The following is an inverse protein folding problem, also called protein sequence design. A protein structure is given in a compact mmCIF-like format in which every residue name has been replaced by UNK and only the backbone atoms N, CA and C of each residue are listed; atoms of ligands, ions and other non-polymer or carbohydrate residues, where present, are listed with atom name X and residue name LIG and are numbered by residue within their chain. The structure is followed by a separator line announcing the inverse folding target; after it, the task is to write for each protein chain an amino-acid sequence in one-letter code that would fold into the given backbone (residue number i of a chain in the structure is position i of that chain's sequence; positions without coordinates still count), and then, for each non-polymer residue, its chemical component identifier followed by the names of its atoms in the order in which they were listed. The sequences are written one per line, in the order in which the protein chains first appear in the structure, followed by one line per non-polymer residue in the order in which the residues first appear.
data_IF_623996781441
#
_entry.id   IF_623996781441
#
_cell.length_a   1.000
_cell.length_b   1.000
_cell.length_c   1.000
_cell.angle_alpha   90.00
_cell.angle_beta   90.00
_cell.angle_gamma   90.00
#
_symmetry.space_group_name_H-M   'P 1'
#
loop_
_entity.id
_entity.type
_entity.pdbx_description
1 polymer ?
#
# COMPACT_ATOMS: atom_id res chain seq x y z
N UNK A 1 16.23 33.43 -5.73
CA UNK A 1 15.24 32.40 -5.40
C UNK A 1 16.17 30.84 -5.03
N UNK A 2 16.58 31.46 -3.86
CA UNK A 2 18.15 30.08 -3.75
C UNK A 2 16.79 29.46 -2.66
N UNK A 3 16.76 28.02 -3.27
CA UNK A 3 15.92 27.10 -2.38
C UNK A 3 17.13 26.09 -1.57
N UNK A 4 16.69 25.62 -0.72
CA UNK A 4 17.67 25.22 0.41
C UNK A 4 17.47 23.58 0.05
N UNK A 5 18.62 22.26 0.37
CA UNK A 5 17.98 21.22 0.07
C UNK A 5 17.13 20.24 0.33
N UNK A 6 16.93 21.04 1.70
CA UNK A 6 15.35 20.62 2.55
C UNK A 6 14.21 20.51 1.60
N UNK A 7 14.20 21.83 0.96
CA UNK A 7 12.50 21.96 0.03
C UNK A 7 12.91 20.92 -1.16
N UNK A 8 13.99 20.26 -1.66
CA UNK A 8 14.22 19.64 -2.21
C UNK A 8 13.88 18.48 -2.27
N UNK A 9 14.05 18.11 -1.45
CA UNK A 9 14.16 16.20 -0.25
C UNK A 9 12.34 16.22 -0.57
N UNK A 10 11.52 17.11 -0.51
CA UNK A 10 9.81 17.05 -0.51
C UNK A 10 9.78 15.27 0.47
N UNK A 11 9.87 15.81 1.77
CA UNK A 11 9.89 15.08 2.52
C UNK A 11 8.45 14.34 2.83
N UNK A 12 7.65 15.24 2.43
CA UNK A 12 5.71 15.07 2.28
C UNK A 12 5.01 14.61 1.59
N UNK A 13 5.97 14.26 0.82
CA UNK A 13 5.31 13.05 -0.67
C UNK A 13 4.64 11.72 -0.22
N UNK A 14 4.66 11.27 0.68
CA UNK A 14 4.31 10.58 1.24
C UNK A 14 2.86 10.12 1.03
N UNK A 15 2.40 11.46 1.93
CA UNK A 15 0.86 12.31 2.54
C UNK A 15 -0.01 12.40 1.32
N UNK A 16 0.76 12.83 0.40
CA UNK A 16 0.52 13.64 -1.08
C UNK A 16 -0.10 12.43 -1.55
N UNK A 17 0.34 11.45 -1.89
CA UNK A 17 0.13 9.86 -2.79
C UNK A 17 -0.30 9.39 -1.99
N UNK A 18 -0.39 9.19 -0.53
CA UNK A 18 -1.79 8.46 0.33
C UNK A 18 -3.15 8.92 0.23
N UNK A 19 -3.36 10.12 0.39
CA UNK A 19 -4.30 10.72 0.40
C UNK A 19 -5.11 11.61 -0.92
N UNK A 20 -5.53 10.99 -1.67
CA UNK A 20 -6.45 10.47 -2.95
C UNK A 20 -7.04 12.45 -2.89
N UNK A 21 -7.90 12.84 -2.09
CA UNK A 21 -8.21 14.09 -2.85
C UNK A 21 -7.29 15.36 -2.52
N UNK A 22 -6.95 16.14 -3.68
CA UNK A 22 -6.38 17.48 -2.79
C UNK A 22 -7.31 18.43 -2.32
N UNK A 23 -6.62 19.37 -1.89
CA UNK A 23 -7.32 20.84 -0.89
C UNK A 23 -8.80 21.07 -1.77
N UNK A 24 -8.51 21.21 -2.93
CA UNK A 24 -9.88 22.19 -3.68
C UNK A 24 -11.11 20.88 -4.04
N UNK A 25 -10.90 19.14 -4.07
CA UNK A 25 -11.51 18.53 -4.21
C UNK A 25 -12.37 17.83 -2.44
N UNK A 26 -11.64 18.22 -1.92
CA UNK A 26 -12.10 18.31 -0.30
C UNK A 26 -12.86 19.17 0.48
N UNK A 27 -13.12 20.60 -0.47
CA UNK A 27 -13.48 21.55 0.02
C UNK A 27 -14.74 21.49 -0.95
N UNK A 28 -14.73 21.11 -2.43
CA UNK A 28 -16.05 21.10 -3.26
C UNK A 28 -17.04 19.59 -2.44
N UNK A 29 -16.03 18.53 -1.95
CA UNK A 29 -16.90 17.43 -0.98
C UNK A 29 -17.61 17.94 0.24
N UNK A 30 -16.79 18.73 0.91
CA UNK A 30 -17.23 19.36 2.31
C UNK A 30 -18.68 20.27 1.81
N UNK A 31 -18.79 20.87 0.75
CA UNK A 31 -19.93 21.76 0.15
C UNK A 31 -21.20 21.55 -0.11
N UNK A 32 -20.81 19.92 -0.55
CA UNK A 32 -21.98 18.78 -0.90
C UNK A 32 -22.58 17.95 0.39
N UNK A 33 -21.45 17.83 1.32
CA UNK A 33 -22.27 17.57 2.64
C UNK A 33 -22.86 18.26 3.54
N UNK A 34 -22.28 19.81 3.25
CA UNK A 34 -23.07 20.90 4.04
C UNK A 34 -22.33 20.78 5.39
N UNK A 35 -20.81 20.63 5.34
CA UNK A 35 -19.77 20.89 6.54
C UNK A 35 -19.05 22.11 6.09
N UNK A 36 -18.68 22.78 6.83
CA UNK A 36 -17.24 24.27 7.08
C UNK A 36 -15.90 23.32 6.75
N UNK A 37 -16.59 22.84 7.51
CA UNK A 37 -15.15 22.22 7.65
C UNK A 37 -14.59 20.84 8.14
N UNK A 38 -13.57 19.89 8.11
CA UNK A 38 -13.21 18.70 7.99
C UNK A 38 -13.10 18.37 9.85
N UNK A 39 -13.08 19.20 10.52
CA UNK A 39 -13.20 19.14 12.26
C UNK A 39 -15.22 19.06 12.34
N UNK A 40 -15.59 20.10 11.58
CA UNK A 40 -17.04 20.09 11.84
C UNK A 40 -17.91 18.78 11.46
N UNK A 41 -16.76 18.62 10.56
CA UNK A 41 -17.94 17.58 10.03
C UNK A 41 -17.51 16.08 10.99
N UNK A 42 -16.39 16.27 10.96
CA UNK A 42 -15.77 14.89 12.53
C UNK A 42 -16.47 14.54 13.76
N UNK A 43 -16.92 16.18 13.82
CA UNK A 43 -18.00 16.65 15.51
C UNK A 43 -19.13 16.25 15.11
N UNK A 44 -19.73 16.18 13.87
CA UNK A 44 -21.00 15.56 13.84
C UNK A 44 -21.21 14.26 13.94
N UNK A 45 -19.80 13.31 13.13
CA UNK A 45 -20.42 12.12 13.27
C UNK A 45 -20.34 11.16 14.36
N UNK A 46 -19.22 11.68 14.51
CA UNK A 46 -18.02 10.46 15.71
C UNK A 46 -18.93 11.86 17.60
N UNK A 47 -19.56 10.99 17.78
CA UNK A 47 -19.69 11.79 19.75
C UNK A 47 -18.51 12.15 20.53
N UNK A 48 -18.82 13.36 20.86
CA UNK A 48 -17.39 13.67 21.83
C UNK A 48 -16.88 12.73 22.70
N UNK A 49 -18.19 11.64 23.31
CA UNK A 49 -17.46 10.99 24.01
C UNK A 49 -16.32 9.88 24.24
N UNK A 50 -16.31 9.85 23.26
CA UNK A 50 -15.32 8.61 22.27
C UNK A 50 -14.42 8.88 21.56
N UNK A 51 -14.04 10.38 21.38
CA UNK A 51 -12.79 11.20 20.87
C UNK A 51 -11.81 10.99 21.82
N UNK A 52 -10.71 11.14 21.28
CA UNK A 52 -9.21 11.29 21.48
C UNK A 52 -8.95 12.57 21.88
N UNK A 53 -8.84 13.39 22.80
CA UNK A 53 -8.96 14.66 23.76
C UNK A 53 -7.42 14.94 22.95
N UNK A 54 -6.40 14.10 22.82
CA UNK A 54 -4.72 14.51 22.53
C UNK A 54 -4.34 13.38 21.35
N UNK A 55 -3.70 13.58 20.19
CA UNK A 55 -3.47 13.44 19.06
C UNK A 55 -2.82 11.67 19.85
N UNK A 56 -2.39 10.30 18.83
CA UNK A 56 -1.86 9.35 20.17
C UNK A 56 -0.15 9.47 19.44
N UNK A 57 0.17 9.35 20.33
CA UNK A 57 1.57 9.50 20.75
C UNK A 57 2.46 8.39 20.09
N UNK A 58 2.20 8.46 18.70
CA UNK A 58 3.23 7.87 17.70
C UNK A 58 4.28 8.05 16.79
N UNK A 59 5.22 9.98 17.46
CA UNK A 59 6.22 10.41 17.82
C UNK A 59 5.78 10.57 16.13
N UNK A 60 7.37 11.47 15.48
CA UNK A 60 7.38 12.73 14.09
C UNK A 60 7.08 11.53 13.00
N UNK A 61 6.56 12.21 12.38
CA UNK A 61 6.20 11.73 10.78
C UNK A 61 8.04 11.27 10.13
N UNK A 62 7.73 10.36 9.26
CA UNK A 62 8.89 9.85 8.92
C UNK A 62 9.25 9.58 7.28
N UNK A 63 10.11 9.95 6.68
CA UNK A 63 10.01 9.86 5.53
C UNK A 63 10.26 8.32 4.62
N UNK A 64 9.33 8.14 3.42
CA UNK A 64 9.69 6.62 2.40
C UNK A 64 10.90 5.86 3.11
N UNK A 65 11.59 6.86 2.67
CA UNK A 65 12.72 6.13 2.34
C UNK A 65 13.49 5.78 3.67
N UNK A 66 13.61 6.66 4.55
CA UNK A 66 13.78 6.42 6.00
C UNK A 66 13.11 5.32 6.38
N UNK A 67 11.71 5.40 6.45
CA UNK A 67 11.58 4.02 7.10
C UNK A 67 11.70 2.79 6.58
N UNK A 68 11.65 2.65 5.33
CA UNK A 68 12.06 1.50 4.30
C UNK A 68 13.50 1.20 4.83
N UNK A 69 14.28 1.93 5.10
CA UNK A 69 15.74 1.89 5.46
C UNK A 69 15.86 1.18 6.93
N UNK A 70 15.44 1.63 7.73
CA UNK A 70 14.43 1.53 9.65
C UNK A 70 14.13 -0.53 9.02
N UNK A 71 12.96 0.03 8.45
CA UNK A 71 12.53 -1.46 8.12
C UNK A 71 13.48 -2.79 7.69
N UNK A 72 14.78 -2.59 6.89
CA UNK A 72 15.32 -3.23 6.36
C UNK A 72 16.58 -3.74 7.52
N UNK A 73 16.93 -2.64 8.31
CA UNK A 73 17.89 -2.90 9.24
C UNK A 73 17.46 -3.77 10.71
N UNK A 74 16.09 -3.80 10.91
CA UNK A 74 15.39 -4.60 12.12
C UNK A 74 14.81 -5.91 10.88
N UNK A 75 14.52 -6.19 9.89
CA UNK A 75 14.70 -6.92 8.64
C UNK A 75 16.07 -7.98 8.87
N UNK A 76 17.39 -7.33 8.60
CA UNK A 76 18.77 -7.78 8.80
C UNK A 76 19.20 -8.60 10.35
N UNK A 77 18.15 -8.55 11.46
CA UNK A 77 18.17 -9.19 12.82
C UNK A 77 17.39 -10.58 12.52
N UNK A 78 15.92 -11.05 11.79
CA UNK A 78 15.84 -12.41 11.52
C UNK A 78 16.81 -13.14 10.95
N UNK A 79 17.01 -14.51 11.64
CA UNK A 79 17.72 -15.70 11.73
C UNK A 79 17.12 -16.38 10.56
N UNK A 80 17.35 -17.00 9.65
CA UNK A 80 16.63 -17.74 8.38
C UNK A 80 17.33 -19.39 8.74
N UNK A 81 16.05 -20.00 9.11
CA UNK A 81 16.05 -21.31 9.53
C UNK A 81 15.31 -22.06 8.20
N UNK A 82 16.46 -22.67 7.34
CA UNK A 82 15.99 -23.45 6.12
C UNK A 82 14.93 -24.75 6.87
N UNK A 83 13.39 -24.13 6.79
CA UNK A 83 12.58 -25.57 7.32
C UNK A 83 12.74 -26.99 6.01
N UNK A 84 13.15 -27.90 6.00
CA UNK A 84 13.39 -28.14 5.13
C UNK A 84 11.93 -28.94 4.28
N UNK A 85 11.04 -28.23 4.65
CA UNK A 85 9.56 -28.78 3.76
C UNK A 85 9.92 -28.68 2.47
N UNK A 86 9.49 -28.74 1.42
CA UNK A 86 9.77 -29.06 0.44
C UNK A 86 8.40 -28.12 -0.63
N UNK A 87 8.18 -27.06 0.03
CA UNK A 87 7.42 -25.65 -0.46
C UNK A 87 8.09 -24.86 -1.41
N UNK A 88 8.98 -25.12 -1.85
CA UNK A 88 9.84 -24.00 -2.83
C UNK A 88 9.17 -23.33 -3.31
N UNK A 89 8.24 -21.97 -3.40
CA UNK A 89 7.83 -20.68 -4.05
C UNK A 89 8.25 -20.46 -5.63
N UNK A 90 8.00 -20.99 -6.89
CA UNK A 90 8.60 -20.86 -8.27
C UNK A 90 9.11 -19.58 -8.15
N UNK A 91 10.45 -19.20 -8.65
CA UNK A 91 10.25 -17.84 -8.56
C UNK A 91 9.13 -16.93 -9.46
N UNK A 92 8.56 -17.71 -10.97
CA UNK A 92 7.60 -16.86 -11.74
C UNK A 92 6.38 -16.88 -11.58
N UNK A 93 6.62 -17.77 -10.32
CA UNK A 93 4.97 -17.46 -9.32
C UNK A 93 5.15 -16.28 -8.56
N UNK A 94 6.06 -16.11 -7.81
CA UNK A 94 5.79 -14.95 -6.86
C UNK A 94 6.19 -13.91 -7.58
N UNK A 95 6.94 -13.32 -9.19
CA UNK A 95 6.32 -12.47 -9.60
C UNK A 95 5.08 -12.20 -10.18
N UNK A 96 4.71 -12.83 -10.97
CA UNK A 96 3.49 -12.67 -11.69
C UNK A 96 1.78 -12.55 -10.75
N UNK A 97 2.06 -13.37 -9.13
CA UNK A 97 0.79 -13.66 -8.67
C UNK A 97 1.06 -13.31 -7.08
N UNK A 98 2.38 -12.37 -7.02
CA UNK A 98 3.08 -11.87 -5.21
C UNK A 98 3.30 -10.49 -5.63
N UNK A 99 3.57 -9.75 -7.21
CA UNK A 99 4.33 -8.40 -7.19
C UNK A 99 3.34 -7.46 -8.07
N UNK A 100 2.34 -8.21 -8.76
CA UNK A 100 1.33 -7.60 -9.02
C UNK A 100 0.39 -6.91 -8.49
N UNK A 101 0.42 -5.35 -8.20
CA UNK A 101 -0.61 -5.03 -7.40
C UNK A 101 -1.94 -5.23 -7.77
N UNK A 102 -2.66 -5.16 -9.07
CA UNK A 102 -3.85 -5.58 -9.43
C UNK A 102 -4.71 -7.07 -9.18
N UNK A 103 -4.05 -7.94 -8.96
CA UNK A 103 -4.34 -8.89 -8.00
C UNK A 103 -4.54 -8.57 -6.15
N UNK A 104 -3.95 -8.59 -5.89
CA UNK A 104 -3.90 -7.73 -4.42
C UNK A 104 -5.33 -6.73 -4.02
N UNK A 105 -5.11 -5.76 -5.04
CA UNK A 105 -5.88 -4.56 -4.38
C UNK A 105 -7.65 -5.26 -5.01
N UNK A 106 -7.62 -6.13 -6.16
CA UNK A 106 -8.82 -6.24 -6.96
C UNK A 106 -9.88 -7.15 -5.99
N UNK A 107 -9.06 -8.01 -5.06
CA UNK A 107 -9.66 -9.23 -4.32
C UNK A 107 -10.07 -9.25 -3.20
N UNK A 108 -11.08 -7.80 -3.00
CA UNK A 108 -11.87 -7.96 -2.18
C UNK A 108 -12.98 -8.96 -2.30
N UNK A 109 -13.57 -9.61 -1.60
CA UNK A 109 -14.60 -11.02 -1.52
C UNK A 109 -15.53 -10.63 -2.70
N UNK A 110 -15.54 -11.30 -3.60
CA UNK A 110 -16.43 -10.86 -4.90
C UNK A 110 -17.96 -10.65 -4.72
N UNK A 111 -18.75 -9.82 -4.75
CA UNK A 111 -20.12 -9.31 -4.42
C UNK A 111 -21.01 -10.26 -5.26
N UNK A 112 -20.44 -10.77 -6.45
CA UNK A 112 -21.49 -11.18 -7.30
C UNK A 112 -20.65 -11.94 -8.22
N UNK A 113 -20.90 -13.17 -8.96
CA UNK A 113 -20.42 -13.84 -9.90
C UNK A 113 -20.44 -13.61 -10.94
N UNK A 114 -21.28 -12.66 -11.74
CA UNK A 114 -21.71 -12.09 -13.16
C UNK A 114 -20.35 -11.17 -13.63
N UNK A 115 -19.89 -10.68 -12.61
CA UNK A 115 -18.23 -9.79 -13.29
C UNK A 115 -17.42 -10.70 -13.19
N UNK A 116 -16.99 -11.36 -12.84
CA UNK A 116 -15.67 -12.37 -12.27
C UNK A 116 -15.15 -13.07 -13.61
N UNK A 117 -15.07 -12.56 -14.61
CA UNK A 117 -13.76 -13.52 -15.67
C UNK A 117 -12.54 -13.10 -15.04
N UNK A 118 -12.13 -12.92 -13.35
CA UNK A 118 -11.01 -12.64 -12.84
C UNK A 118 -10.19 -13.84 -12.63
N UNK A 119 -10.69 -15.45 -12.36
CA UNK A 119 -9.98 -16.26 -12.75
C UNK A 119 -10.05 -17.20 -13.75
N UNK A 120 -8.97 -16.80 -14.43
CA UNK A 120 -8.94 -18.22 -15.92
C UNK A 120 -8.71 -19.19 -15.08
N UNK A 121 -9.39 -20.37 -15.51
CA UNK A 121 -9.21 -21.69 -14.87
C UNK A 121 -7.56 -22.07 -15.62
N UNK A 122 -6.85 -21.01 -16.31
CA UNK A 122 -6.18 -21.92 -17.41
C UNK A 122 -4.76 -20.66 -17.45
N UNK A 123 -4.16 -20.80 -16.25
CA UNK A 123 -2.75 -20.14 -15.69
C UNK A 123 -1.88 -21.44 -15.18
N UNK A 124 -2.45 -22.77 -15.09
CA UNK A 124 -1.65 -23.76 -14.95
C UNK A 124 -0.82 -24.57 -16.15
N UNK A 125 -1.55 -23.67 -17.42
CA UNK A 125 -0.92 -25.14 -18.88
C UNK A 125 0.05 -24.27 -19.49
N UNK A 126 1.27 -23.77 -19.05
CA UNK A 126 2.22 -22.88 -19.82
C UNK A 126 3.62 -22.59 -18.54
N UNK A 127 3.95 -23.39 -18.02
CA UNK A 127 5.13 -23.82 -17.65
C UNK A 127 5.63 -25.30 -17.68
N UNK A 128 5.62 -25.66 -18.94
CA UNK A 128 6.31 -26.98 -19.24
C UNK A 128 7.48 -26.36 -20.28
N UNK A 129 8.49 -27.05 -20.40
CA UNK A 129 9.63 -26.59 -21.32
C UNK A 129 10.51 -25.00 -21.77
N UNK A 130 11.37 -24.43 -20.45
CA UNK A 130 12.12 -23.95 -20.82
C UNK A 130 13.88 -24.07 -19.67
N UNK A 131 13.67 -25.33 -20.17
CA UNK A 131 14.97 -26.04 -19.73
C UNK A 131 15.32 -26.23 -21.32
N UNK A 132 16.60 -25.65 -22.22
CA UNK A 132 17.06 -25.63 -23.03
C UNK A 132 18.37 -24.64 -23.37
N UNK A 133 19.39 -25.22 -22.23
CA UNK A 133 21.02 -25.74 -22.40
C UNK A 133 21.19 -24.09 -23.33
N UNK A 134 22.08 -23.54 -22.98
CA UNK A 134 22.80 -22.70 -23.77
C UNK A 134 24.47 -22.28 -22.50
N UNK A 135 25.22 -23.09 -22.61
CA UNK A 135 26.61 -23.17 -22.47
C UNK A 135 27.00 -22.21 -23.92
N UNK A 136 27.56 -20.91 -23.11
CA UNK A 136 28.82 -20.10 -23.45
C UNK A 136 29.64 -19.69 -22.15
#
# INVERSE_FOLDING_TARGET
MTQTLSQLENRDAFIERHIGPDAQQQQEMLKTVGADSLNALIGQIVPQDIQLATPPQVGDATTEFAALAELKAIAGRNKRFSLTSAWAIPPCSCRRSFSATCWKTRAGIPPIPLTSRKYPRAVWSRCSTSSRSLWI
#
